data_IF_502056670988
#
_entry.id   IF_502056670988
#
_cell.length_a   1.000
_cell.length_b   1.000
_cell.length_c   1.000
_cell.angle_alpha   90.00
_cell.angle_beta   90.00
_cell.angle_gamma   90.00
#
_symmetry.space_group_name_H-M   'P 1'
#
loop_
_entity.id
_entity.type
_entity.pdbx_description
1 polymer ?
#
# COMPACT_ATOMS: atom_id res chain seq x y z
N UNK A 1 -34.66 42.19 -31.24
CA UNK A 1 -35.26 41.32 -29.78
C UNK A 1 -35.47 39.61 -30.22
N UNK A 2 -34.62 38.69 -29.42
CA UNK A 2 -35.35 37.14 -29.07
C UNK A 2 -33.91 36.16 -30.23
N UNK A 3 -32.76 35.99 -29.32
CA UNK A 3 -32.24 34.97 -29.34
C UNK A 3 -32.95 33.66 -29.20
N UNK A 4 -32.07 32.51 -30.57
CA UNK A 4 -32.03 31.43 -30.25
C UNK A 4 -30.92 30.33 -30.38
N UNK A 5 -30.78 29.67 -28.97
CA UNK A 5 -30.19 29.50 -28.23
C UNK A 5 -29.38 27.92 -29.26
N UNK A 6 -27.84 28.39 -28.88
CA UNK A 6 -27.24 26.85 -28.88
C UNK A 6 -27.48 25.68 -28.45
N UNK A 7 -27.71 24.49 -28.85
CA UNK A 7 -27.99 23.04 -28.01
C UNK A 7 -26.75 22.56 -28.58
N UNK A 8 -25.41 22.61 -27.96
CA UNK A 8 -24.54 21.26 -27.60
C UNK A 8 -25.42 19.85 -26.91
N UNK A 9 -25.14 19.04 -27.61
CA UNK A 9 -25.64 17.47 -26.76
C UNK A 9 -24.24 17.30 -26.06
N UNK A 10 -25.30 17.21 -24.37
CA UNK A 10 -24.40 16.77 -23.18
C UNK A 10 -23.06 15.54 -23.54
N UNK A 11 -22.12 16.61 -23.11
CA UNK A 11 -21.19 15.21 -22.79
C UNK A 11 -21.26 14.44 -22.11
N UNK A 12 -21.70 13.20 -22.37
CA UNK A 12 -21.72 11.47 -22.22
C UNK A 12 -20.47 11.37 -21.29
N UNK A 13 -21.04 10.83 -19.80
CA UNK A 13 -19.64 10.90 -18.80
C UNK A 13 -18.98 9.63 -19.57
N UNK A 14 -17.67 10.61 -19.30
CA UNK A 14 -16.11 9.38 -19.81
C UNK A 14 -16.14 8.45 -19.04
N UNK A 15 -16.74 7.30 -19.05
CA UNK A 15 -16.75 5.83 -18.51
C UNK A 15 -14.83 5.75 -18.80
N UNK A 16 -14.37 5.74 -17.30
CA UNK A 16 -13.30 5.72 -16.63
C UNK A 16 -12.69 4.28 -16.98
N UNK A 17 -12.07 3.74 -18.19
CA UNK A 17 -11.24 2.33 -18.35
C UNK A 17 -11.64 1.83 -17.16
N UNK A 18 -12.21 0.88 -16.67
CA UNK A 18 -12.15 0.10 -15.93
C UNK A 18 -10.75 -0.54 -15.48
N UNK A 19 -9.99 0.20 -15.09
CA UNK A 19 -8.98 0.30 -14.43
C UNK A 19 -8.73 -1.11 -13.49
N UNK A 20 -7.64 -1.59 -13.75
CA UNK A 20 -7.49 -2.69 -12.92
C UNK A 20 -7.62 -2.42 -10.96
N UNK A 21 -8.24 -3.27 -9.90
CA UNK A 21 -8.90 -3.00 -8.62
C UNK A 21 -7.96 -3.21 -7.97
N UNK A 22 -7.52 -2.57 -6.45
CA UNK A 22 -6.55 -2.35 -5.63
C UNK A 22 -5.97 -3.70 -5.58
N UNK A 23 -6.67 -4.80 -5.30
CA UNK A 23 -6.27 -6.05 -5.29
C UNK A 23 -5.81 -7.09 -6.03
N UNK A 24 -6.23 -6.57 -7.59
CA UNK A 24 -5.61 -7.29 -8.97
C UNK A 24 -4.21 -6.53 -9.14
N UNK A 25 -4.17 -5.03 -8.58
CA UNK A 25 -2.75 -4.16 -8.37
C UNK A 25 -1.58 -5.00 -7.63
N UNK A 26 -2.37 -5.11 -6.53
CA UNK A 26 -1.27 -6.16 -5.46
C UNK A 26 -1.42 -7.46 -6.05
N UNK A 27 -1.97 -7.90 -6.14
CA UNK A 27 -1.51 -9.51 -6.16
C UNK A 27 -0.66 -9.29 -7.72
N UNK A 28 -0.80 -8.27 -8.61
CA UNK A 28 0.76 -8.33 -9.83
C UNK A 28 1.98 -7.81 -8.94
N UNK A 29 1.47 -7.25 -7.85
CA UNK A 29 3.19 -6.41 -7.23
C UNK A 29 3.68 -7.93 -6.66
N UNK A 30 3.09 -8.57 -5.60
CA UNK A 30 3.32 -9.60 -4.82
C UNK A 30 3.75 -11.27 -5.33
N UNK A 31 3.41 -11.09 -6.48
CA UNK A 31 3.04 -12.54 -6.77
C UNK A 31 4.71 -12.88 -7.65
N UNK A 32 5.09 -14.00 -6.75
CA UNK A 32 6.74 -14.76 -7.36
C UNK A 32 6.36 -15.02 -8.86
N UNK A 33 5.14 -15.48 -9.36
CA UNK A 33 4.94 -16.55 -10.33
C UNK A 33 4.82 -15.45 -11.83
N UNK A 34 3.99 -14.72 -11.70
CA UNK A 34 4.18 -13.34 -12.32
C UNK A 34 4.82 -12.18 -11.72
N UNK A 35 6.14 -12.60 -12.04
CA UNK A 35 7.16 -10.80 -11.89
C UNK A 35 6.99 -10.41 -13.01
N UNK A 36 6.18 -9.01 -12.79
CA UNK A 36 5.66 -8.28 -13.47
C UNK A 36 7.05 -7.14 -14.05
N UNK A 37 7.02 -6.79 -15.30
CA UNK A 37 7.97 -6.10 -15.93
C UNK A 37 7.74 -4.74 -15.66
N UNK A 38 6.63 -4.43 -15.47
CA UNK A 38 6.32 -3.08 -14.91
C UNK A 38 6.44 -2.30 -13.84
N UNK A 39 7.77 -1.41 -14.16
CA UNK A 39 8.86 -0.50 -13.45
C UNK A 39 7.21 0.16 -12.36
N UNK A 40 6.28 0.60 -13.21
CA UNK A 40 4.94 1.90 -12.37
C UNK A 40 4.07 1.21 -11.50
N UNK A 41 3.84 -0.49 -11.24
CA UNK A 41 3.15 -0.82 -10.64
C UNK A 41 2.93 -0.78 -8.94
N UNK A 42 3.85 0.20 -8.34
CA UNK A 42 3.91 0.71 -7.38
C UNK A 42 3.70 2.02 -7.52
N UNK A 43 3.67 2.65 -8.35
CA UNK A 43 3.10 3.98 -8.42
C UNK A 43 1.74 3.96 -8.66
N UNK A 44 1.21 3.11 -9.32
CA UNK A 44 -0.10 2.89 -9.85
C UNK A 44 -0.91 2.80 -8.70
N UNK A 45 -0.48 1.60 -7.93
CA UNK A 45 -1.33 1.08 -6.90
C UNK A 45 -1.28 1.93 -5.71
N UNK A 46 -0.29 2.87 -5.62
CA UNK A 46 -0.43 4.29 -4.83
C UNK A 46 -1.08 4.90 -5.03
N UNK A 47 -1.09 5.29 -6.48
CA UNK A 47 -2.28 6.37 -6.84
C UNK A 47 -3.94 5.76 -6.72
N UNK A 48 -3.69 4.43 -7.16
CA UNK A 48 -5.62 3.98 -6.80
C UNK A 48 -5.47 3.93 -5.70
N UNK A 49 -4.97 3.53 -4.34
CA UNK A 49 -4.95 3.85 -3.13
C UNK A 49 -5.65 5.59 -2.88
N UNK A 50 -5.10 6.16 -2.97
CA UNK A 50 -5.03 7.74 -2.96
C UNK A 50 -6.43 8.09 -3.60
N UNK A 51 -6.68 7.30 -4.88
CA UNK A 51 -8.27 8.00 -5.64
C UNK A 51 -9.36 7.33 -5.18
N UNK A 52 -9.78 5.60 -4.64
CA UNK A 52 -10.45 5.42 -3.73
C UNK A 52 -10.76 5.71 -2.25
N UNK A 53 -11.92 6.29 -1.74
CA UNK A 53 -12.41 6.61 -0.55
C UNK A 53 -12.30 5.58 0.17
N UNK A 54 -11.29 4.72 0.25
CA UNK A 54 -11.73 3.65 1.41
C UNK A 54 -10.42 2.87 1.28
N UNK A 55 -9.86 3.11 0.24
CA UNK A 55 -8.36 2.14 -0.88
C UNK A 55 -7.34 2.17 0.24
N UNK A 56 -7.36 3.19 1.08
CA UNK A 56 -6.04 3.11 2.32
C UNK A 56 -6.60 2.00 3.30
N UNK A 57 -7.54 1.64 3.68
CA UNK A 57 -8.05 0.32 4.53
C UNK A 57 -7.82 -0.73 3.74
N UNK A 58 -7.96 -0.83 2.67
CA UNK A 58 -8.00 -1.96 1.64
C UNK A 58 -6.25 -2.06 1.81
N UNK A 59 -5.47 -1.57 1.47
CA UNK A 59 -4.33 -1.49 1.13
C UNK A 59 -3.76 -1.89 2.12
N UNK A 60 -3.66 -0.99 3.26
CA UNK A 60 -3.46 -1.35 4.85
C UNK A 60 -3.68 -3.15 5.39
N UNK A 61 -4.84 -3.35 5.23
CA UNK A 61 -5.11 -4.76 5.42
C UNK A 61 -4.33 -6.30 4.45
N UNK A 62 -4.18 -5.63 2.50
CA UNK A 62 -3.69 -6.20 2.27
C UNK A 62 -2.44 -6.55 2.45
N UNK A 63 -1.74 -5.39 3.25
CA UNK A 63 -0.08 -5.53 3.29
C UNK A 63 -0.07 -6.49 4.44
N UNK A 64 -0.79 -5.92 5.91
CA UNK A 64 -0.61 -6.70 6.72
C UNK A 64 -0.63 -7.46 6.96
N UNK A 65 -1.48 -8.09 6.11
CA UNK A 65 -1.65 -10.12 5.65
C UNK A 65 -0.60 -10.53 5.30
N UNK A 66 0.10 -9.87 3.80
CA UNK A 66 0.91 -10.38 3.04
C UNK A 66 2.44 -10.44 3.52
N UNK A 67 2.77 -9.09 4.09
CA UNK A 67 3.87 -9.50 4.75
C UNK A 67 4.46 -10.37 5.58
N UNK A 68 3.51 -11.00 6.30
CA UNK A 68 3.42 -12.45 7.32
C UNK A 68 3.64 -13.59 6.05
N UNK A 69 3.50 -13.05 4.62
CA UNK A 69 3.92 -14.35 3.98
C UNK A 69 5.12 -15.20 4.20
N UNK A 70 4.80 -16.48 3.86
CA UNK A 70 6.18 -17.49 4.67
C UNK A 70 6.84 -17.58 3.40
N UNK A 71 6.58 -17.06 2.37
CA UNK A 71 7.47 -17.35 0.79
C UNK A 71 8.07 -15.89 1.18
N UNK A 72 9.28 -15.63 1.39
CA UNK A 72 10.47 -14.62 1.25
C UNK A 72 10.27 -13.56 -0.01
N UNK A 73 10.17 -13.76 -1.29
CA UNK A 73 9.91 -13.23 -1.89
C UNK A 73 8.49 -12.12 -2.04
N UNK A 74 7.49 -12.77 -1.40
CA UNK A 74 6.24 -12.19 -1.61
C UNK A 74 6.43 -11.18 -0.04
N UNK A 75 7.15 -11.44 1.05
CA UNK A 75 6.86 -10.66 1.98
C UNK A 75 8.04 -9.05 1.58
N UNK A 76 9.39 -9.56 1.02
CA UNK A 76 9.62 -8.61 0.86
C UNK A 76 9.00 -7.54 0.08
N UNK A 77 8.53 -8.44 -0.97
CA UNK A 77 7.86 -6.87 -2.11
C UNK A 77 6.59 -6.60 -1.54
N UNK A 78 6.24 -7.22 -0.52
CA UNK A 78 5.50 -6.21 0.26
C UNK A 78 5.83 -5.13 1.04
N UNK A 79 6.81 -5.10 1.85
CA UNK A 79 7.72 -4.31 2.50
C UNK A 79 7.81 -3.10 1.18
N UNK A 80 8.67 -3.37 0.45
CA UNK A 80 8.99 -2.55 -0.81
C UNK A 80 7.55 -1.53 -1.53
N UNK A 81 6.84 -2.37 -1.24
CA UNK A 81 5.15 -1.48 -1.99
C UNK A 81 4.98 -0.75 -0.82
N UNK A 82 4.87 -1.27 1.01
CA UNK A 82 4.75 -0.58 1.83
C UNK A 82 5.59 0.93 1.98
N UNK A 83 6.88 0.76 2.10
CA UNK A 83 7.70 1.86 1.75
C UNK A 83 7.06 2.67 0.81
N UNK A 84 7.51 2.28 -0.42
CA UNK A 84 6.36 3.39 -1.57
C UNK A 84 5.14 3.88 -1.07
N UNK A 85 4.43 3.17 -0.79
CA UNK A 85 3.06 3.50 0.19
C UNK A 85 2.83 4.94 1.17
N UNK A 86 4.35 4.48 1.85
CA UNK A 86 4.85 5.40 2.85
C UNK A 86 5.46 6.85 2.27
N UNK A 87 5.91 6.99 1.22
CA UNK A 87 6.36 8.05 0.26
C UNK A 87 5.82 8.61 -0.87
N UNK A 88 4.24 7.99 -1.24
CA UNK A 88 3.65 8.64 -2.06
C UNK A 88 2.19 8.46 -1.54
N UNK A 89 1.94 7.96 -0.58
CA UNK A 89 0.25 8.28 0.04
C UNK A 89 0.10 9.46 1.17
N UNK A 90 -0.79 9.93 1.08
CA UNK A 90 -1.52 11.09 1.92
C UNK A 90 -1.39 10.61 3.45
N UNK A 91 -1.82 11.43 4.18
CA UNK A 91 -2.20 11.29 5.77
C UNK A 91 -3.02 10.54 6.50
N UNK A 92 -4.56 10.11 5.51
CA UNK A 92 -5.09 8.92 5.33
C UNK A 92 -4.34 7.34 5.76
N UNK A 93 -3.38 7.45 4.86
CA UNK A 93 -2.71 6.00 4.97
C UNK A 93 -1.51 6.22 5.90
N UNK A 94 -0.82 7.07 6.48
CA UNK A 94 0.22 6.82 7.41
C UNK A 94 -0.79 6.86 9.03
N UNK A 95 -1.69 7.53 8.74
CA UNK A 95 -2.93 7.28 10.23
C UNK A 95 -3.15 6.15 10.31
N UNK A 96 -3.39 5.16 9.58
CA UNK A 96 -3.31 3.82 9.66
C UNK A 96 -2.19 2.77 10.03
N UNK A 97 -1.10 3.18 9.35
CA UNK A 97 -0.27 2.63 9.90
C UNK A 97 0.52 3.39 10.92
N UNK A 98 0.53 4.34 11.74
CA UNK A 98 0.43 5.06 12.77
C UNK A 98 -0.06 3.88 14.48
N UNK A 99 -1.23 2.97 14.05
CA UNK A 99 -2.13 2.27 14.70
C UNK A 99 -1.30 1.27 14.99
N UNK A 100 -1.64 1.25 16.52
CA UNK A 100 -1.04 -0.51 17.04
C UNK A 100 -1.73 -1.48 16.52
N UNK A 101 -2.64 -1.55 15.45
CA UNK A 101 -3.25 -2.37 14.71
C UNK A 101 -2.48 -3.18 13.95
N UNK A 102 -1.54 -1.94 13.36
CA UNK A 102 -0.41 -2.38 12.23
C UNK A 102 0.30 -2.42 12.40
N UNK A 103 1.24 -1.86 13.40
CA UNK A 103 2.42 -1.81 14.21
C UNK A 103 2.47 -3.37 14.62
N UNK A 104 1.76 -3.42 15.26
CA UNK A 104 1.66 -5.21 16.06
C UNK A 104 2.00 -5.89 15.01
N UNK A 105 1.30 -6.25 13.76
CA UNK A 105 1.66 -7.23 12.98
C UNK A 105 2.84 -7.16 12.41
N UNK A 106 3.35 -5.60 11.64
CA UNK A 106 4.87 -5.76 12.00
C UNK A 106 6.02 -6.29 13.84
N UNK A 107 5.59 -6.13 14.17
CA UNK A 107 6.45 -6.50 15.57
C UNK A 107 6.12 -7.77 15.47
N UNK A 108 5.08 -8.72 15.35
CA UNK A 108 5.12 -10.04 15.35
C UNK A 108 6.17 -10.83 14.13
N UNK A 109 6.52 -9.96 13.06
CA UNK A 109 7.75 -10.58 12.23
C UNK A 109 9.11 -10.57 13.09
N UNK A 110 9.32 -9.55 14.20
CA UNK A 110 11.07 -9.77 14.63
C UNK A 110 10.88 -10.01 15.89
N UNK A 111 9.62 -10.34 16.49
CA UNK A 111 9.62 -10.89 17.81
C UNK A 111 10.10 -12.03 18.19
N UNK A 112 10.64 -12.98 18.76
CA UNK A 112 10.91 -14.69 18.95
C UNK A 112 9.87 -15.26 19.19
N UNK A 113 8.79 -14.10 20.14
CA UNK A 113 7.39 -14.67 20.82
C UNK A 113 6.47 -14.52 19.56
N UNK A 114 6.50 -15.05 18.64
CA UNK A 114 5.83 -14.57 17.25
C UNK A 114 6.67 -15.38 16.16
N UNK A 115 6.70 -14.07 15.17
CA UNK A 115 6.96 -15.13 13.92
C UNK A 115 8.36 -14.95 13.56
N UNK A 116 9.29 -14.51 14.38
CA UNK A 116 10.46 -14.29 14.27
C UNK A 116 11.39 -15.38 13.96
N UNK A 117 10.50 -16.32 14.37
CA UNK A 117 11.75 -17.60 14.01
C UNK A 117 11.43 -18.52 12.91
N UNK A 118 10.21 -17.88 12.05
CA UNK A 118 9.56 -18.56 10.98
C UNK A 118 9.93 -17.31 9.47
N UNK A 119 10.35 -16.28 10.12
CA UNK A 119 10.48 -14.68 9.14
C UNK A 119 12.23 -15.03 8.86
N UNK A 120 12.42 -14.84 7.45
CA UNK A 120 13.78 -14.86 6.89
C UNK A 120 14.63 -12.96 7.76
N UNK A 121 15.78 -13.57 8.04
CA UNK A 121 16.61 -12.82 8.83
C UNK A 121 16.42 -11.11 7.14
N UNK A 122 16.50 -11.90 6.07
CA UNK A 122 15.96 -10.54 5.23
C UNK A 122 14.97 -9.49 5.69
N UNK A 123 13.68 -10.47 5.38
CA UNK A 123 12.03 -9.71 5.89
C UNK A 123 12.81 -8.91 7.38
N UNK A 124 13.09 -9.36 8.14
CA UNK A 124 13.40 -9.21 9.62
C UNK A 124 13.89 -8.00 9.57
N UNK A 125 15.27 -7.52 9.28
CA UNK A 125 16.23 -6.67 8.87
C UNK A 125 15.36 -5.58 8.06
N UNK A 126 14.54 -5.89 7.52
CA UNK A 126 13.88 -4.80 6.19
C UNK A 126 12.63 -4.38 7.09
N UNK A 127 12.38 -5.19 7.97
CA UNK A 127 10.85 -4.34 8.73
C UNK A 127 11.72 -3.45 10.14
N UNK A 128 12.84 -3.90 10.43
CA UNK A 128 13.35 -3.00 11.32
C UNK A 128 13.96 -1.60 10.42
N UNK A 129 14.44 -1.68 9.41
CA UNK A 129 14.66 -0.78 8.82
C UNK A 129 13.57 0.80 8.41
N UNK A 130 12.50 -0.12 8.13
CA UNK A 130 11.05 0.17 7.95
C UNK A 130 10.55 1.36 9.05
N UNK A 131 10.61 0.37 10.30
CA UNK A 131 10.26 1.47 11.36
C UNK A 131 11.21 2.19 12.21
N UNK A 132 12.52 1.98 11.82
CA UNK A 132 13.32 3.32 12.34
C UNK A 132 13.21 4.28 10.95
N UNK A 133 12.96 4.05 9.84
CA UNK A 133 12.67 5.36 9.19
C UNK A 133 11.25 5.75 9.41
N UNK A 134 10.84 5.76 9.49
CA UNK A 134 9.29 5.98 10.08
C UNK A 134 9.15 7.24 11.10
N UNK A 135 9.99 6.57 12.67
CA UNK A 135 10.29 7.37 13.57
C UNK A 135 10.76 8.86 13.31
N UNK A 136 11.89 9.02 11.97
CA UNK A 136 11.90 10.11 10.86
C UNK A 136 11.15 10.84 10.01
N UNK A 137 10.08 10.01 9.34
CA UNK A 137 9.72 10.67 8.36
C UNK A 137 8.37 10.55 8.75
N UNK A 138 7.83 10.38 9.70
CA UNK A 138 6.12 10.32 10.33
C UNK A 138 6.04 11.13 11.68
N UNK A 139 6.94 12.03 11.99
CA UNK A 139 6.99 12.89 13.12
C UNK A 139 5.49 13.49 13.65
N UNK A 140 4.64 13.26 12.98
CA UNK A 140 2.98 13.36 13.90
C UNK A 140 2.33 11.96 14.45
N UNK A 141 3.27 10.64 14.12
CA UNK A 141 2.55 9.17 14.75
C UNK A 141 3.29 8.81 15.43
N UNK A 142 2.96 9.35 16.92
CA UNK A 142 4.10 9.31 18.40
C UNK A 142 3.93 7.75 18.51
N UNK A 143 3.35 6.90 18.01
CA UNK A 143 2.94 5.77 18.63
C UNK A 143 4.12 4.61 18.17
N UNK A 144 4.57 5.34 17.06
CA UNK A 144 6.03 4.71 16.18
C UNK A 144 6.89 4.57 17.39
N UNK A 145 7.04 6.03 18.18
CA UNK A 145 8.29 6.33 18.93
C UNK A 145 8.45 5.43 19.98
#
# INVERSE_FOLDING_TARGET
>A
MSSVTSNTPTEAAAATPAGDSIDTIFFKVTSPIHKSADPNLFNTFCQKVNSEPEGHHLAIRLIAHKIQSPQEYEALRTLDLLESCVHICGRRFHNEIGKFRFLNEMIKLVSPKYLANHTSEKVKKKVVELMYSWTQTLPGEVKIF
#
